data_IF_514335616961
#
_entry.id   IF_514335616961
#
_cell.length_a   1.000
_cell.length_b   1.000
_cell.length_c   1.000
_cell.angle_alpha   90.00
_cell.angle_beta   90.00
_cell.angle_gamma   90.00
#
_symmetry.space_group_name_H-M   'P 1'
#
loop_
_entity.id
_entity.type
_entity.pdbx_description
1 polymer ?
#
# COMPACT_ATOMS: atom_id res chain seq x y z
N UNK A 1 4.13 0.31 -12.88
CA UNK A 1 3.58 1.35 -12.11
C UNK A 1 4.09 1.17 -10.45
N UNK A 2 3.35 -0.26 -10.34
CA UNK A 2 3.43 -0.04 -9.12
C UNK A 2 4.69 -1.42 -8.44
N UNK A 3 5.60 -1.15 -8.88
CA UNK A 3 7.16 -1.95 -8.40
C UNK A 3 7.41 -1.49 -7.22
N UNK A 4 7.68 -0.41 -7.10
CA UNK A 4 8.21 0.42 -5.84
C UNK A 4 7.57 0.18 -4.85
N UNK A 5 6.19 0.23 -4.68
CA UNK A 5 4.83 -0.40 -3.67
C UNK A 5 5.19 -1.16 -3.13
N UNK A 6 5.42 -2.68 -4.53
CA UNK A 6 5.42 -3.90 -4.00
C UNK A 6 6.57 -4.58 -3.57
N UNK A 7 7.55 -3.74 -4.05
CA UNK A 7 8.87 -4.15 -3.24
C UNK A 7 8.49 -3.69 -1.65
N UNK A 8 8.50 -2.47 -1.63
CA UNK A 8 8.38 -1.94 0.01
C UNK A 8 7.41 -2.67 0.50
N UNK A 9 6.07 -3.10 -0.14
CA UNK A 9 5.53 -3.46 0.85
C UNK A 9 5.76 -5.18 1.22
N UNK A 10 6.43 -6.10 0.02
CA UNK A 10 7.21 -7.32 0.51
C UNK A 10 8.39 -7.31 1.79
N UNK A 11 9.14 -6.23 1.79
CA UNK A 11 10.17 -5.97 3.05
C UNK A 11 9.14 -5.40 3.95
N UNK A 12 7.94 -4.89 4.41
CA UNK A 12 7.13 -4.63 5.35
C UNK A 12 6.46 -6.02 5.80
N UNK A 13 6.61 -7.40 4.51
CA UNK A 13 5.24 -8.28 5.17
C UNK A 13 4.18 -8.58 3.98
N UNK A 14 3.91 -7.25 3.13
CA UNK A 14 2.82 -7.41 2.76
C UNK A 14 3.08 -8.03 1.15
N UNK A 15 1.64 -8.44 0.54
CA UNK A 15 1.90 -8.21 -0.67
C UNK A 15 0.61 -7.52 -1.00
N UNK A 16 0.94 -6.74 -2.47
CA UNK A 16 0.61 -6.39 -3.67
C UNK A 16 -0.74 -7.01 -3.81
N UNK A 17 -2.01 -6.78 -3.48
CA UNK A 17 -3.34 -7.51 -3.92
C UNK A 17 -3.82 -6.78 -4.86
N UNK A 18 -4.04 -5.27 -4.99
CA UNK A 18 -4.97 -5.03 -6.19
C UNK A 18 -4.85 -3.13 -5.77
N UNK A 19 -5.25 -2.59 -6.94
CA UNK A 19 -5.68 -0.98 -7.18
C UNK A 19 -7.19 -1.31 -7.50
N UNK A 20 -8.16 -0.63 -6.75
CA UNK A 20 -9.27 -0.70 -7.38
C UNK A 20 -10.42 0.69 -7.37
N UNK A 21 -11.04 0.98 -8.74
CA UNK A 21 -11.60 2.02 -8.60
C UNK A 21 -13.40 1.63 -7.80
N UNK A 22 -13.48 2.56 -6.81
CA UNK A 22 -15.13 2.68 -6.43
C UNK A 22 -15.35 3.61 -6.83
N UNK A 23 -16.51 4.58 -7.55
CA UNK A 23 -17.09 5.36 -7.83
C UNK A 23 -16.13 6.56 -8.05
N UNK A 24 -16.03 7.46 -7.45
CA UNK A 24 -14.93 8.19 -7.86
C UNK A 24 -13.60 8.50 -6.64
N UNK A 25 -13.13 7.35 -6.20
CA UNK A 25 -12.07 6.91 -5.08
C UNK A 25 -11.46 5.97 -5.76
N UNK A 26 -10.25 5.75 -5.47
CA UNK A 26 -9.17 4.70 -5.64
C UNK A 26 -9.27 3.92 -3.97
N UNK A 27 -8.75 2.80 -4.20
CA UNK A 27 -8.26 1.90 -2.95
C UNK A 27 -7.42 1.29 -3.66
N UNK A 28 -5.92 0.74 -2.77
CA UNK A 28 -5.09 0.28 -2.85
C UNK A 28 -4.93 -0.61 -2.11
N UNK A 29 -4.59 -1.89 -2.15
CA UNK A 29 -5.16 -2.91 -1.36
C UNK A 29 -3.72 -3.95 -0.98
N UNK A 30 -3.27 -3.53 0.41
CA UNK A 30 -2.41 -4.75 0.56
C UNK A 30 -2.96 -5.99 1.68
N UNK A 31 -2.22 -7.25 1.00
CA UNK A 31 -2.40 -8.40 2.06
C UNK A 31 -1.01 -8.76 3.03
N UNK A 32 -1.48 -9.38 4.36
CA UNK A 32 -0.69 -10.38 4.79
C UNK A 32 -1.10 -11.59 5.58
N UNK A 33 -0.80 -12.23 6.23
CA UNK A 33 -1.24 -13.23 6.87
C UNK A 33 -2.57 -13.17 7.62
N UNK A 34 -2.44 -12.13 8.20
CA UNK A 34 -3.50 -11.39 9.57
C UNK A 34 -4.73 -10.89 8.40
N UNK A 35 -4.26 -10.43 8.23
CA UNK A 35 -5.82 -9.70 6.70
C UNK A 35 -4.99 -8.88 6.05
N UNK A 36 -6.30 -7.74 5.52
CA UNK A 36 -5.62 -6.58 4.78
C UNK A 36 -5.56 -5.48 5.51
N UNK A 37 -4.66 -4.44 4.78
CA UNK A 37 -5.39 -2.67 4.45
C UNK A 37 -5.23 -2.62 3.41
N UNK A 38 -6.45 -1.34 3.45
CA UNK A 38 -6.47 -0.47 2.19
C UNK A 38 -5.49 1.22 2.26
N UNK A 39 -5.52 1.62 1.45
CA UNK A 39 -5.70 2.99 1.37
C UNK A 39 -6.31 3.97 0.34
N UNK A 40 -7.21 5.19 0.49
CA UNK A 40 -8.01 5.36 -0.16
C UNK A 40 -7.78 6.73 -0.70
N UNK A 41 -7.87 7.24 -2.45
CA UNK A 41 -7.60 8.46 -2.79
C UNK A 41 -8.34 9.02 -3.80
N UNK A 42 -7.93 9.72 -4.49
CA UNK A 42 -9.11 10.68 -5.13
C UNK A 42 -8.35 10.24 -6.71
N UNK A 43 -6.95 9.98 -6.44
CA UNK A 43 -6.64 9.14 -7.77
C UNK A 43 -5.44 8.32 -7.17
N UNK A 44 -5.28 6.83 -8.33
CA UNK A 44 -4.65 5.92 -7.66
C UNK A 44 -3.17 5.96 -7.33
N UNK A 45 -2.99 7.39 -7.63
CA UNK A 45 -1.82 7.87 -7.47
C UNK A 45 -1.33 8.20 -5.82
N UNK A 46 -2.64 9.20 -5.86
CA UNK A 46 -2.88 9.47 -4.09
C UNK A 46 -2.93 8.04 -3.28
N UNK A 47 -3.88 7.05 -3.59
CA UNK A 47 -4.04 6.04 -2.84
C UNK A 47 -2.35 5.89 -2.79
N UNK A 48 -1.60 5.32 -3.47
CA UNK A 48 -0.31 4.53 -4.12
C UNK A 48 0.73 5.47 -2.64
N UNK A 49 0.26 6.79 -2.94
CA UNK A 49 1.41 7.67 -2.09
C UNK A 49 0.99 7.28 -0.77
N UNK A 50 -0.13 7.24 -0.42
CA UNK A 50 -0.46 7.28 1.08
C UNK A 50 -0.01 5.56 1.33
N UNK A 51 -0.10 4.59 0.89
CA UNK A 51 0.38 3.06 1.40
C UNK A 51 2.45 3.85 1.32
N UNK A 52 2.76 4.02 0.00
CA UNK A 52 4.36 4.59 0.48
C UNK A 52 4.39 4.79 1.32
N UNK A 53 3.33 5.95 2.04
CA UNK A 53 4.07 6.38 3.07
C UNK A 53 3.86 5.40 4.12
N UNK A 54 3.15 5.09 4.28
CA UNK A 54 2.81 3.54 5.65
C UNK A 54 3.98 3.00 5.42
N UNK A 55 4.14 2.24 4.75
CA UNK A 55 5.55 1.20 4.86
C UNK A 55 6.69 1.90 5.09
N UNK A 56 6.90 3.39 4.33
CA UNK A 56 8.40 3.70 4.94
C UNK A 56 8.19 4.04 6.45
N UNK A 57 7.16 4.23 7.04
CA UNK A 57 7.17 4.62 8.45
C UNK A 57 7.30 3.25 9.41
N UNK A 58 6.41 2.04 9.11
CA UNK A 58 6.16 0.42 9.30
C UNK A 58 7.84 0.06 9.11
N UNK A 59 8.62 0.18 7.83
CA UNK A 59 10.21 0.00 7.94
C UNK A 59 10.94 0.65 8.75
N UNK A 60 10.70 2.09 9.21
CA UNK A 60 11.80 2.63 9.95
C UNK A 60 11.39 2.31 11.12
N UNK A 61 10.61 1.44 11.82
CA UNK A 61 10.16 1.40 12.92
C UNK A 61 11.18 -0.17 13.12
N UNK A 62 11.30 -0.45 12.32
CA UNK A 62 11.92 -2.30 12.11
C UNK A 62 13.61 -2.52 12.07
N UNK A 63 14.50 -1.13 11.63
CA UNK A 63 15.33 -0.49 11.67
C UNK A 63 16.17 -0.25 12.31
N UNK A 64 15.67 -0.13 13.84
CA UNK A 64 15.92 0.22 14.72
C UNK A 64 16.66 -0.86 15.72
#
# INVERSE_FOLDING_TARGET
MFKELEILAAQAGYRFAEAVKDGDKWHVILDDEDGEITFTGATVQEAVEKATESLVRILNRFDR
#
